data_IF_182859866991
#
_entry.id   IF_182859866991
#
_cell.length_a   1.000
_cell.length_b   1.000
_cell.length_c   1.000
_cell.angle_alpha   90.00
_cell.angle_beta   90.00
_cell.angle_gamma   90.00
#
_symmetry.space_group_name_H-M   'P 1'
#
loop_
_entity.id
_entity.type
_entity.pdbx_description
1 polymer ?
#
# COMPACT_ATOMS: atom_id res chain seq x y z
N UNK A 1 -0.41 -10.45 -8.04
CA UNK A 1 -1.86 -10.47 -7.71
C UNK A 1 -2.80 -10.25 -9.02
N UNK A 2 -4.17 -10.95 -9.05
CA UNK A 2 -5.25 -10.16 -10.37
C UNK A 2 -6.27 -10.20 -9.35
N UNK A 3 -6.16 -8.93 -8.49
CA UNK A 3 -7.85 -8.24 -7.53
C UNK A 3 -8.31 -8.50 -9.02
N UNK A 4 -9.60 -8.21 -9.27
CA UNK A 4 -10.22 -8.03 -10.33
C UNK A 4 -10.55 -6.31 -11.07
N UNK A 5 -9.50 -5.87 -10.69
CA UNK A 5 -9.41 -4.29 -11.25
C UNK A 5 -9.06 -4.18 -12.20
N UNK A 6 -9.46 -3.10 -13.45
CA UNK A 6 -8.91 -3.29 -14.61
C UNK A 6 -7.77 -2.72 -14.55
N UNK A 7 -7.35 -2.10 -16.09
CA UNK A 7 -5.86 -1.80 -16.10
C UNK A 7 -5.43 -0.56 -15.48
N UNK A 8 -6.29 0.17 -15.49
CA UNK A 8 -6.04 2.00 -15.32
C UNK A 8 -5.79 1.90 -13.63
N UNK A 9 -7.06 0.80 -12.99
CA UNK A 9 -6.79 1.11 -11.36
C UNK A 9 -5.35 0.13 -11.71
N UNK A 10 -4.96 -0.68 -11.59
CA UNK A 10 -3.93 -1.55 -11.38
C UNK A 10 -2.64 -0.62 -11.82
N UNK A 11 -2.02 0.16 -12.89
CA UNK A 11 -1.56 1.28 -12.96
C UNK A 11 -1.54 2.01 -11.84
N UNK A 12 -2.49 2.48 -11.58
CA UNK A 12 -2.54 3.65 -10.56
C UNK A 12 -2.35 3.00 -9.64
N UNK A 13 -2.96 1.86 -8.71
CA UNK A 13 -2.11 1.67 -7.54
C UNK A 13 -0.65 0.69 -7.48
N UNK A 14 -0.26 0.36 -8.87
CA UNK A 14 1.47 0.51 -8.70
C UNK A 14 1.81 1.97 -9.07
N UNK A 15 1.47 2.82 -9.61
CA UNK A 15 1.86 4.13 -9.59
C UNK A 15 1.94 4.47 -7.82
N UNK A 16 0.71 4.25 -6.84
CA UNK A 16 1.16 4.89 -5.62
C UNK A 16 1.91 3.86 -4.76
N UNK A 17 2.07 2.68 -4.53
CA UNK A 17 3.12 2.04 -4.30
C UNK A 17 4.53 2.30 -4.49
N UNK A 18 5.05 2.71 -5.87
CA UNK A 18 5.65 3.49 -6.41
C UNK A 18 6.07 4.76 -5.18
N UNK A 19 5.32 5.79 -5.23
CA UNK A 19 5.42 6.90 -4.32
C UNK A 19 5.49 6.36 -3.02
N UNK A 20 5.21 5.72 -2.35
CA UNK A 20 5.13 5.25 -1.10
C UNK A 20 6.63 4.48 -0.71
N UNK A 21 7.15 3.64 -1.93
CA UNK A 21 8.83 3.09 -1.43
C UNK A 21 9.66 4.48 -1.34
N UNK A 22 9.52 5.45 -2.24
CA UNK A 22 10.53 6.68 -2.56
C UNK A 22 10.35 6.97 -1.05
N UNK A 23 8.54 7.51 -0.18
CA UNK A 23 8.58 8.14 0.79
C UNK A 23 9.15 7.65 1.67
N UNK A 24 8.99 6.31 2.05
CA UNK A 24 9.90 5.32 2.93
C UNK A 24 11.15 4.61 3.14
N UNK A 25 11.83 5.18 1.52
CA UNK A 25 13.13 4.79 1.33
C UNK A 25 14.04 5.06 2.58
N UNK A 26 14.90 3.61 2.66
CA UNK A 26 16.02 4.00 4.18
C UNK A 26 15.24 3.41 5.79
N UNK A 27 14.12 3.82 5.72
CA UNK A 27 12.93 3.37 7.07
C UNK A 27 12.60 2.62 6.73
N UNK A 28 11.88 2.12 5.83
CA UNK A 28 11.29 0.54 5.71
C UNK A 28 11.81 -0.18 4.92
N UNK A 29 12.21 -1.61 4.26
CA UNK A 29 12.86 -2.19 3.09
C UNK A 29 11.56 -2.43 2.50
N UNK A 30 11.77 -2.67 1.08
CA UNK A 30 10.55 -1.83 -0.07
C UNK A 30 9.91 -3.36 -0.11
N UNK A 31 10.23 -4.60 0.31
CA UNK A 31 9.54 -6.18 0.65
C UNK A 31 8.66 -5.95 1.60
N UNK A 32 8.71 -5.17 2.36
CA UNK A 32 7.95 -4.95 3.51
C UNK A 32 6.63 -4.01 3.05
N UNK A 33 7.02 -3.04 2.20
CA UNK A 33 6.15 -2.29 1.47
C UNK A 33 4.86 -2.92 0.55
N UNK A 34 5.93 -3.58 -0.04
CA UNK A 34 5.02 -4.75 -0.91
C UNK A 34 4.03 -5.43 -0.23
N UNK A 35 4.48 -6.26 1.18
CA UNK A 35 3.62 -6.79 2.03
C UNK A 35 2.48 -6.23 2.23
N UNK A 36 2.86 -4.82 3.09
CA UNK A 36 1.33 -4.25 3.47
C UNK A 36 0.07 -3.68 1.85
N UNK A 37 1.39 -3.37 1.44
CA UNK A 37 0.52 -2.99 0.02
C UNK A 37 -0.34 -4.11 -0.54
N UNK A 38 0.03 -5.49 -0.55
CA UNK A 38 -0.70 -6.23 -1.22
C UNK A 38 -1.78 -6.86 -0.42
N UNK A 39 -1.65 -6.58 0.88
CA UNK A 39 -2.54 -6.78 2.07
C UNK A 39 -3.76 -6.31 1.82
N UNK A 40 -3.42 -4.37 1.81
CA UNK A 40 -4.30 -3.59 1.61
C UNK A 40 -5.17 -3.81 0.29
N UNK A 41 -4.58 -4.21 -0.86
CA UNK A 41 -5.32 -4.62 -2.35
C UNK A 41 -6.13 -5.60 -2.20
N UNK A 42 -5.58 -6.35 -1.12
CA UNK A 42 -6.50 -7.99 -1.16
C UNK A 42 -8.07 -7.46 -0.02
N UNK A 43 -7.82 -6.72 0.85
CA UNK A 43 -8.51 -6.59 1.34
C UNK A 43 -9.76 -5.58 0.76
N UNK A 44 -9.39 -5.06 -0.44
CA UNK A 44 -10.26 -4.24 -1.24
C UNK A 44 -10.69 -4.74 -2.67
N UNK A 45 -10.17 -6.12 -2.36
CA UNK A 45 -10.54 -6.97 -3.81
C UNK A 45 -12.05 -6.75 -4.18
N UNK A 46 -12.97 -7.42 -3.23
CA UNK A 46 -14.18 -7.04 -3.72
C UNK A 46 -15.19 -5.70 -3.63
N UNK A 47 -14.50 -4.63 -4.01
CA UNK A 47 -14.63 -3.11 -3.41
C UNK A 47 -15.92 -2.68 -4.77
N UNK A 48 -17.07 -2.57 -4.21
CA UNK A 48 -17.80 -2.30 -5.42
C UNK A 48 -17.66 -0.91 -6.14
N UNK A 49 -16.54 -0.05 -5.97
CA UNK A 49 -16.20 1.03 -6.61
C UNK A 49 -14.53 1.19 -6.67
N UNK A 50 -14.45 0.40 -7.36
CA UNK A 50 -12.73 -0.09 -8.01
C UNK A 50 -11.80 1.39 -8.12
N UNK A 51 -13.05 2.67 -8.90
CA UNK A 51 -12.03 3.68 -9.08
C UNK A 51 -11.34 4.32 -8.21
N UNK A 52 -11.74 4.14 -6.35
CA UNK A 52 -11.00 4.60 -5.63
C UNK A 52 -10.01 4.25 -4.56
N UNK A 53 -10.08 2.47 -5.23
CA UNK A 53 -8.94 1.38 -5.05
C UNK A 53 -7.73 2.25 -4.49
N UNK A 54 -7.06 2.44 -5.60
CA UNK A 54 -5.71 3.21 -5.37
C UNK A 54 -4.95 4.04 -4.53
N UNK A 55 -6.69 5.29 -3.94
CA UNK A 55 -6.54 6.12 -2.69
C UNK A 55 -6.69 5.50 -1.51
N UNK A 56 -7.38 4.01 -1.62
CA UNK A 56 -7.48 3.72 -0.75
C UNK A 56 -6.26 2.37 -0.03
N UNK A 57 -5.49 2.08 -1.26
CA UNK A 57 -4.57 1.28 -0.58
C UNK A 57 -3.17 2.22 -0.58
N UNK A 58 -3.01 3.65 -1.00
CA UNK A 58 -1.80 4.37 -0.37
C UNK A 58 -2.05 4.72 0.64
N UNK A 59 -3.46 5.35 1.20
CA UNK A 59 -4.23 5.45 2.53
C UNK A 59 -3.47 4.93 3.52
N UNK A 60 -4.27 3.12 3.46
CA UNK A 60 -3.91 2.10 4.46
C UNK A 60 -2.76 1.89 4.29
N UNK A 61 -1.57 1.28 3.63
CA UNK A 61 -0.57 1.26 3.19
C UNK A 61 0.65 2.66 4.48
N UNK A 62 0.36 3.56 4.05
CA UNK A 62 0.97 4.59 4.83
C UNK A 62 0.39 4.89 6.20
N UNK A 63 -1.04 4.80 6.59
CA UNK A 63 -1.00 4.13 8.21
C UNK A 63 -0.15 3.20 8.88
N UNK A 64 -0.57 1.64 8.17
CA UNK A 64 -0.22 0.40 8.67
C UNK A 64 1.60 1.16 8.57
N UNK A 65 2.23 1.30 7.42
CA UNK A 65 3.85 1.62 7.62
C UNK A 65 3.82 2.41 8.86
N UNK A 66 3.14 3.85 9.34
CA UNK A 66 3.72 4.70 10.49
C UNK A 66 3.42 4.03 11.88
N UNK A 67 2.07 2.92 11.80
CA UNK A 67 2.16 2.48 13.31
C UNK A 67 3.34 1.32 13.06
N UNK A 68 3.60 0.59 12.24
CA UNK A 68 5.60 -0.27 11.96
C UNK A 68 6.57 0.65 12.45
N UNK A 69 6.72 1.89 12.48
CA UNK A 69 8.37 2.93 12.20
C UNK A 69 7.58 3.09 13.86
N UNK A 70 6.81 3.68 14.07
CA UNK A 70 6.55 4.20 15.49
C UNK A 70 6.73 3.19 16.68
N UNK A 71 6.20 1.64 16.36
CA UNK A 71 6.18 0.68 16.95
C UNK A 71 7.79 0.04 17.01
N UNK A 72 8.31 0.36 16.40
CA UNK A 72 9.70 -0.27 16.03
C UNK A 72 10.64 1.20 16.59
N UNK A 73 10.50 2.19 16.73
CA UNK A 73 10.78 3.76 17.40
C UNK A 73 10.70 3.51 19.00
N UNK A 74 9.84 2.91 19.74
CA UNK A 74 9.30 3.07 20.71
C UNK A 74 9.74 1.90 21.93
N UNK A 75 10.69 0.95 21.04
CA UNK A 75 11.35 0.08 21.51
C UNK A 75 13.07 0.35 22.08
N UNK A 76 13.48 1.66 21.43
CA UNK A 76 14.92 2.23 21.18
C UNK A 76 15.06 3.15 22.60
#
# INVERSE_FOLDING_TARGET
>A
MKAGFDATVIKLIESEVRTIKAEYRGKVPEESIDLVADESIQRLADSRVPQFVPLFVGRFTRARLRELVEAGSSQS
#
